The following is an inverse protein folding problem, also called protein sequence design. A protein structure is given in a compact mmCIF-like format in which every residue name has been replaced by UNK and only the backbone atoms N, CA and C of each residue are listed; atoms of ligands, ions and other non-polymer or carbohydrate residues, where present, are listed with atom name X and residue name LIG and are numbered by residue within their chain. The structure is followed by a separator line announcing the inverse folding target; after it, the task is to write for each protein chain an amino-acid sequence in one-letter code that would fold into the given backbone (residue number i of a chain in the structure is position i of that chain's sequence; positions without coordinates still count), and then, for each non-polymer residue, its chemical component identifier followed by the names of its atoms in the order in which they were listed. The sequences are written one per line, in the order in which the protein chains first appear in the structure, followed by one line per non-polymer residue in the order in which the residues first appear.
data_IF_252985221977
#
_entry.id   IF_252985221977
#
_cell.length_a   1.000
_cell.length_b   1.000
_cell.length_c   1.000
_cell.angle_alpha   90.00
_cell.angle_beta   90.00
_cell.angle_gamma   90.00
#
_symmetry.space_group_name_H-M   'P 1'
#
loop_
_entity.id
_entity.type
_entity.pdbx_description
1 polymer ?
#
# COMPACT_ATOMS: atom_id res chain seq x y z
N UNK A 1 14.00 18.15 15.94
CA UNK A 1 14.46 17.78 14.74
C UNK A 1 13.51 16.25 14.54
N UNK A 2 12.69 16.48 13.98
CA UNK A 2 11.92 14.94 13.62
C UNK A 2 12.40 14.50 12.52
N UNK A 3 13.23 13.37 12.61
CA UNK A 3 13.40 12.65 11.72
C UNK A 3 12.19 11.35 10.75
N UNK A 4 11.95 12.22 9.60
CA UNK A 4 11.83 10.97 8.68
C UNK A 4 11.06 9.52 9.08
N UNK A 5 10.29 9.54 10.61
CA UNK A 5 9.99 8.50 11.13
C UNK A 5 9.06 7.37 10.74
N UNK A 6 8.59 7.92 9.57
CA UNK A 6 7.70 6.82 8.56
C UNK A 6 8.43 6.97 6.88
N UNK A 7 9.71 6.54 6.81
CA UNK A 7 10.55 6.52 5.24
C UNK A 7 10.87 5.06 5.44
N UNK A 8 10.72 4.39 7.10
CA UNK A 8 10.88 2.94 6.95
C UNK A 8 9.79 1.75 7.55
N UNK A 9 8.86 2.77 7.95
CA UNK A 9 8.08 1.71 8.45
C UNK A 9 6.88 0.82 7.37
N UNK A 10 5.72 0.33 8.11
CA UNK A 10 4.51 -0.68 7.34
C UNK A 10 3.28 0.25 7.79
N UNK A 11 2.54 0.26 6.38
CA UNK A 11 1.51 0.85 6.32
C UNK A 11 0.22 -0.50 6.06
N UNK A 12 -1.19 -0.13 6.01
CA UNK A 12 -2.21 -1.06 6.06
C UNK A 12 -2.76 -0.33 4.81
N UNK A 13 -3.10 -0.77 3.63
CA UNK A 13 -4.26 0.14 2.41
C UNK A 13 -4.92 -0.96 3.51
N UNK A 14 -6.62 0.24 3.44
CA UNK A 14 -7.69 -0.30 4.08
C UNK A 14 -9.00 -0.36 3.28
N UNK A 15 -8.55 0.87 2.41
CA UNK A 15 -9.32 0.88 1.21
C UNK A 15 -8.41 1.80 0.32
N UNK A 16 -8.63 1.28 -1.24
CA UNK A 16 -8.07 2.34 -2.89
C UNK A 16 -8.99 1.75 -3.99
N UNK A 17 -9.29 2.55 -4.53
CA UNK A 17 -9.82 2.64 -6.22
C UNK A 17 -8.56 2.50 -6.94
N UNK A 18 -7.36 3.26 -6.10
CA UNK A 18 -6.23 3.53 -7.42
C UNK A 18 -5.87 1.79 -7.86
N UNK A 19 -6.13 1.97 -9.26
CA UNK A 19 -5.76 0.44 -10.37
C UNK A 19 -4.29 0.42 -9.97
N UNK A 20 -3.35 0.90 -9.84
CA UNK A 20 -1.83 0.50 -9.91
C UNK A 20 -1.72 -0.02 -9.00
N UNK A 21 -2.35 0.07 -7.45
CA UNK A 21 -2.22 -0.90 -6.64
C UNK A 21 -2.75 -2.41 -6.87
N UNK A 22 -3.70 -2.83 -8.03
CA UNK A 22 -4.39 -3.76 -7.95
C UNK A 22 -3.74 -4.54 -9.08
N UNK A 23 -3.07 -3.95 -9.76
CA UNK A 23 -2.08 -4.65 -10.84
C UNK A 23 -0.81 -4.36 -10.01
N UNK A 24 -0.08 -4.30 -8.77
CA UNK A 24 0.54 -4.89 -8.03
C UNK A 24 0.47 -5.67 -7.28
N UNK A 25 -0.41 -5.17 -6.39
CA UNK A 25 -1.15 -6.28 -5.60
C UNK A 25 -2.41 -6.74 -5.62
N UNK A 26 -2.25 -7.88 -6.62
CA UNK A 26 -3.67 -8.48 -6.74
C UNK A 26 -4.27 -8.78 -5.40
N UNK A 27 -4.98 -8.26 -5.18
CA UNK A 27 -5.89 -8.17 -3.36
C UNK A 27 -6.64 -9.43 -2.94
N UNK A 28 -6.97 -10.41 -3.98
CA UNK A 28 -7.41 -11.71 -3.79
C UNK A 28 -6.93 -12.56 -4.45
N UNK A 29 -5.85 -13.14 -4.46
CA UNK A 29 -5.33 -14.62 -5.03
C UNK A 29 -6.25 -15.95 -4.65
N UNK A 30 -7.39 -16.01 -3.51
CA UNK A 30 -8.21 -16.91 -3.21
C UNK A 30 -8.53 -17.77 -4.39
N UNK A 31 -9.29 -16.74 -5.49
CA UNK A 31 -9.89 -17.69 -6.29
C UNK A 31 -8.62 -18.61 -7.50
N UNK A 32 -7.20 -18.27 -6.98
CA UNK A 32 -6.63 -19.35 -7.75
C UNK A 32 -6.24 -20.12 -6.98
N UNK A 33 -6.33 -20.25 -5.56
CA UNK A 33 -5.90 -21.08 -4.42
C UNK A 33 -7.46 -22.24 -4.72
N UNK A 34 -7.08 -23.82 -4.51
CA UNK A 34 -7.94 -24.92 -4.51
C UNK A 34 -8.49 -24.34 -2.89
N UNK A 35 -9.67 -25.03 -2.31
CA UNK A 35 -10.88 -24.91 -1.15
C UNK A 35 -9.85 -25.39 0.00
N UNK A 36 -8.52 -26.54 -0.23
CA UNK A 36 -7.94 -26.82 0.60
C UNK A 36 -6.84 -26.18 0.92
N UNK A 37 -6.23 -25.18 0.03
CA UNK A 37 -4.98 -24.49 0.01
C UNK A 37 -5.54 -23.48 0.52
N UNK A 38 -6.65 -22.90 0.50
CA UNK A 38 -7.26 -21.89 1.07
C UNK A 38 -7.68 -22.20 2.97
N UNK A 39 -7.95 -23.35 3.36
CA UNK A 39 -8.33 -23.75 4.42
C UNK A 39 -6.98 -24.20 5.36
N UNK A 40 -5.59 -24.25 4.52
CA UNK A 40 -4.61 -24.50 5.55
C UNK A 40 -3.76 -22.95 5.87
N UNK A 41 -3.98 -22.02 4.42
CA UNK A 41 -3.77 -21.13 5.01
C UNK A 41 -4.20 -20.11 5.68
N UNK A 42 -5.64 -20.04 5.98
CA UNK A 42 -6.60 -19.96 7.17
C UNK A 42 -5.75 -20.67 8.34
N UNK A 43 -5.73 -22.02 8.89
CA UNK A 43 -5.59 -22.64 9.53
C UNK A 43 -4.18 -22.33 10.28
N UNK A 44 -3.09 -21.41 9.51
CA UNK A 44 -2.10 -21.15 9.88
C UNK A 44 -2.12 -19.72 10.13
N UNK A 45 -3.42 -18.96 10.80
CA UNK A 45 -3.46 -17.80 10.85
C UNK A 45 -3.55 -16.45 9.80
N UNK A 46 -3.00 -17.37 8.69
CA UNK A 46 -3.17 -16.37 7.19
C UNK A 46 -4.72 -15.69 6.93
N UNK A 47 -4.58 -14.97 5.90
CA UNK A 47 -5.79 -15.08 4.96
C UNK A 47 -5.37 -14.85 3.20
N UNK A 48 -5.71 -15.68 2.57
CA UNK A 48 -4.92 -15.87 1.16
C UNK A 48 -5.27 -14.80 0.16
N UNK A 49 -6.30 -13.34 0.94
CA UNK A 49 -6.04 -11.71 0.13
C UNK A 49 -5.27 -11.11 0.82
N UNK A 50 -4.21 -11.75 1.98
CA UNK A 50 -3.39 -10.91 2.78
C UNK A 50 -1.72 -11.07 2.53
N UNK A 51 -1.84 -12.64 1.73
CA UNK A 51 -1.00 -12.75 0.85
C UNK A 51 -0.69 -12.87 -0.28
N UNK A 52 0.28 -11.63 -0.81
CA UNK A 52 1.09 -11.47 -1.76
C UNK A 52 2.16 -11.47 -1.55
N UNK A 53 2.34 -12.91 -1.46
CA UNK A 53 4.03 -13.54 -1.44
C UNK A 53 4.91 -12.75 -2.65
N UNK A 54 6.04 -12.67 -2.51
CA UNK A 54 6.94 -12.00 -3.74
C UNK A 54 6.50 -12.89 -5.21
N UNK A 55 6.28 -14.15 -4.77
CA UNK A 55 5.98 -14.99 -6.15
C UNK A 55 4.62 -14.55 -7.30
N UNK A 56 3.83 -13.73 -6.34
CA UNK A 56 2.87 -12.43 -7.37
C UNK A 56 3.35 -11.81 -7.86
N UNK A 57 4.66 -11.35 -7.54
CA UNK A 57 5.48 -10.23 -8.99
C UNK A 57 6.43 -11.33 -9.74
N UNK A 58 6.88 -12.44 -9.11
CA UNK A 58 7.35 -13.65 -10.13
C UNK A 58 6.28 -14.41 -11.33
N UNK A 59 4.70 -14.03 -10.68
CA UNK A 59 4.17 -14.86 -11.58
C UNK A 59 3.70 -13.83 -13.00
N UNK A 60 3.68 -12.67 -12.93
CA UNK A 60 3.84 -11.41 -14.01
C UNK A 60 5.15 -12.05 -15.26
N UNK A 61 6.10 -12.73 -14.36
CA UNK A 61 7.23 -13.03 -15.61
C UNK A 61 7.41 -14.27 -15.98
N UNK A 62 6.21 -14.84 -15.49
CA UNK A 62 6.63 -16.45 -16.18
C UNK A 62 5.26 -16.53 -17.40
N UNK A 63 5.70 -16.90 -18.91
CA UNK A 63 4.77 -16.74 -20.26
C UNK A 63 3.69 -17.37 -19.94
N UNK A 64 2.98 -17.91 -18.63
CA UNK A 64 2.10 -18.30 -18.41
C UNK A 64 0.64 -17.79 -18.74
N UNK A 65 -0.92 -18.60 -18.94
CA UNK A 65 -2.16 -17.70 -19.00
C UNK A 65 -1.88 -16.68 -17.97
N UNK A 66 -2.41 -15.23 -18.84
CA UNK A 66 -2.54 -13.62 -17.95
C UNK A 66 -3.04 -14.01 -16.93
N UNK A 67 -2.56 -14.15 -15.42
CA UNK A 67 -2.96 -14.13 -14.66
C UNK A 67 -3.79 -12.62 -14.47
N UNK A 68 -5.34 -12.57 -14.83
CA UNK A 68 -6.19 -12.63 -14.33
C UNK A 68 -6.91 -12.72 -12.71
N UNK A 69 -6.42 -11.36 -12.09
CA UNK A 69 -7.29 -11.33 -10.92
C UNK A 69 -8.54 -11.65 -11.21
N UNK A 70 -9.56 -12.33 -11.05
CA UNK A 70 -10.78 -12.48 -10.57
C UNK A 70 -11.18 -11.64 -9.29
N UNK A 71 -11.12 -10.03 -9.78
CA UNK A 71 -11.89 -9.19 -9.13
C UNK A 71 -13.52 -9.47 -8.76
N UNK A 72 -13.63 -10.92 -8.05
CA UNK A 72 -15.09 -10.64 -7.49
C UNK A 72 -15.15 -9.73 -6.66
N UNK A 73 -16.33 -8.98 -7.16
CA UNK A 73 -16.86 -7.78 -6.09
C UNK A 73 -17.24 -8.51 -4.97
N UNK A 74 -15.83 -8.99 -3.86
CA UNK A 74 -15.93 -9.12 -2.94
C UNK A 74 -16.24 -8.11 -1.84
N UNK A 75 -17.72 -8.41 -1.31
CA UNK A 75 -17.81 -6.94 -0.07
C UNK A 75 -16.92 -7.03 0.49
N UNK A 76 -16.04 -6.20 0.80
CA UNK A 76 -15.04 -5.95 1.69
C UNK A 76 -13.71 -5.54 0.79
N UNK A 77 -13.19 -4.32 0.52
CA UNK A 77 -11.70 -3.99 0.33
C UNK A 77 -10.88 -5.04 0.94
N UNK A 78 -9.97 -5.28 0.17
CA UNK A 78 -9.16 -6.33 0.86
C UNK A 78 -7.98 -5.47 1.04
N UNK A 79 -7.64 -5.35 2.36
CA UNK A 79 -6.67 -4.72 2.78
C UNK A 79 -5.33 -5.60 2.78
N UNK A 80 -4.24 -5.00 2.54
CA UNK A 80 -2.89 -5.49 2.27
C UNK A 80 -1.84 -4.11 2.71
N UNK A 81 -0.29 -5.14 3.40
CA UNK A 81 0.34 -4.38 4.13
C UNK A 81 1.57 -3.80 3.41
N UNK A 82 1.99 -2.65 2.73
CA UNK A 82 3.14 -2.05 2.15
C UNK A 82 3.88 -1.43 2.75
N UNK A 83 5.10 -1.32 2.80
CA UNK A 83 6.22 -0.84 3.03
C UNK A 83 5.66 0.78 2.81
N UNK A 84 6.01 2.06 4.15
CA UNK A 84 5.44 3.30 3.75
C UNK A 84 6.03 3.87 2.15
N UNK A 85 7.86 3.49 2.32
CA UNK A 85 8.58 4.14 0.95
C UNK A 85 7.46 3.64 0.26
N UNK A 86 7.74 2.19 0.00
CA UNK A 86 6.31 1.92 -1.55
C UNK A 86 5.49 2.82 -1.31
N UNK A 87 4.28 2.66 -0.40
CA UNK A 87 3.03 3.54 -0.30
C UNK A 87 3.63 5.45 -1.25
N UNK A 88 4.69 5.54 -0.97
CA UNK A 88 4.78 6.73 -1.74
C UNK A 88 5.54 6.87 -2.75
N UNK A 89 6.22 5.78 -2.96
CA UNK A 89 6.33 6.02 -4.36
C UNK A 89 5.07 5.46 -5.86
N UNK A 90 3.74 4.69 -5.39
CA UNK A 90 3.22 4.20 -5.74
C UNK A 90 2.12 5.90 -5.92
N UNK A 91 2.37 6.53 -4.95
CA UNK A 91 1.38 7.71 -4.53
C UNK A 91 1.97 8.78 -5.96
N UNK A 92 3.18 8.90 -5.97
CA UNK A 92 4.05 9.95 -7.19
C UNK A 92 3.72 9.32 -7.88
N UNK A 93 3.59 7.94 -8.03
CA UNK A 93 3.63 7.43 -10.18
C UNK A 93 2.35 7.96 -10.43
N UNK A 94 0.91 7.63 -9.19
CA UNK A 94 -0.18 8.10 -9.47
C UNK A 94 -0.31 9.43 -10.02
N UNK A 95 0.19 9.99 -9.02
CA UNK A 95 0.14 11.79 -9.17
C UNK A 95 0.62 12.66 -10.65
N UNK A 96 2.00 11.53 -10.89
CA UNK A 96 2.58 11.90 -12.18
C UNK A 96 2.22 11.38 -13.23
N UNK A 97 0.74 10.69 -13.20
CA UNK A 97 0.30 10.17 -14.16
C UNK A 97 -1.33 10.62 -14.35
N UNK A 98 -1.46 11.61 -13.41
CA UNK A 98 -2.26 12.55 -13.63
C UNK A 98 -4.12 11.11 -13.21
N UNK A 99 -3.58 10.50 -12.43
CA UNK A 99 -4.76 9.22 -12.22
C UNK A 99 -5.58 9.67 -10.71
N UNK A 100 -7.08 9.95 -11.12
CA UNK A 100 -7.76 9.94 -9.67
C UNK A 100 -7.86 9.08 -9.15
N UNK A 101 -7.43 9.00 -7.64
CA UNK A 101 -7.59 8.11 -6.50
C UNK A 101 -8.32 8.42 -5.46
N UNK A 102 -9.04 7.46 -4.71
CA UNK A 102 -9.48 7.56 -3.52
C UNK A 102 -8.40 6.20 -2.46
N UNK A 103 -7.90 6.99 -1.67
CA UNK A 103 -7.11 5.53 -0.69
C UNK A 103 -7.15 5.93 0.75
N UNK A 104 -7.54 4.80 1.70
CA UNK A 104 -7.07 5.11 3.08
C UNK A 104 -6.52 3.65 3.81
N UNK A 105 -5.16 4.48 4.22
CA UNK A 105 -4.36 3.31 4.92
C UNK A 105 -4.18 4.08 6.48
N UNK A 106 -3.03 2.94 6.99
CA UNK A 106 -2.81 3.18 8.46
C UNK A 106 -1.46 2.72 8.70
N UNK A 107 -0.81 3.99 9.49
CA UNK A 107 0.17 3.52 9.88
C UNK A 107 0.56 2.15 10.76
N UNK A 108 1.52 1.34 10.64
CA UNK A 108 1.51 0.08 11.39
C UNK A 108 2.84 0.37 12.07
N UNK A 109 2.66 0.76 14.13
CA UNK A 109 3.72 1.14 14.59
C UNK A 109 4.40 -0.01 15.22
N UNK A 110 5.97 -0.24 14.47
CA UNK A 110 6.46 -1.50 15.07
C UNK A 110 7.26 -1.53 13.76
N UNK A 111 8.20 -2.36 13.85
CA UNK A 111 8.58 -3.09 12.33
C UNK A 111 8.35 -4.63 12.20
N UNK A 112 7.95 -5.13 12.97
CA UNK A 112 7.65 -6.24 13.19
C UNK A 112 6.44 -6.82 14.13
N UNK A 113 5.83 -7.73 13.50
CA UNK A 113 4.53 -8.49 14.22
C UNK A 113 4.33 -10.00 12.87
N UNK A 114 3.04 -10.49 13.98
CA UNK A 114 2.47 -11.50 13.12
C UNK A 114 1.28 -11.08 11.93
N UNK A 115 1.10 -11.75 11.76
CA UNK A 115 -0.39 -11.35 10.71
C UNK A 115 -1.92 -11.27 10.98
N UNK A 116 -1.69 -11.52 12.48
CA UNK A 116 -2.77 -10.81 13.43
C UNK A 116 -2.78 -9.33 13.89
N UNK A 117 -1.20 -9.43 14.03
CA UNK A 117 -1.01 -7.77 14.23
C UNK A 117 -1.48 -7.24 13.42
N UNK A 118 -0.92 -7.52 11.85
CA UNK A 118 -0.98 -6.82 10.55
C UNK A 118 -2.86 -6.51 10.48
N UNK A 119 -3.32 -7.30 10.75
CA UNK A 119 -4.90 -7.15 10.59
C UNK A 119 -5.55 -6.62 11.55
N UNK A 120 -5.29 -6.71 12.81
CA UNK A 120 -6.28 -5.99 13.84
C UNK A 120 -5.58 -4.90 14.40
N UNK A 121 -4.13 -4.04 14.36
CA UNK A 121 -3.01 -3.47 14.99
C UNK A 121 -4.93 -2.15 14.18
N UNK A 122 -4.61 -1.32 15.49
CA UNK A 122 -5.60 0.47 15.10
C UNK A 122 -4.51 1.09 15.90
N UNK A 123 -3.13 1.11 16.01
CA UNK A 123 -2.35 2.06 16.78
C UNK A 123 -2.65 3.19 15.95
N UNK A 124 -2.22 3.15 14.78
CA UNK A 124 -1.80 4.41 14.05
C UNK A 124 -3.82 5.13 13.63
N UNK A 125 -3.13 6.06 13.40
CA UNK A 125 -4.80 7.04 12.75
C UNK A 125 -4.46 6.63 11.15
N UNK A 126 -5.91 6.21 11.08
CA UNK A 126 -6.19 6.26 9.43
C UNK A 126 -6.18 7.38 8.69
N UNK A 127 -5.78 7.79 7.66
CA UNK A 127 -5.51 8.13 6.75
C UNK A 127 -6.07 8.43 5.89
N UNK A 128 -7.05 9.02 4.92
CA UNK A 128 -7.63 8.88 3.98
C UNK A 128 -7.20 10.34 3.06
N UNK A 129 -7.03 10.03 1.87
CA UNK A 129 -6.15 10.75 0.03
C UNK A 129 -6.79 10.56 -0.97
N UNK A 130 -7.46 11.60 -1.40
CA UNK A 130 -8.19 11.80 -2.70
C UNK A 130 -7.30 12.68 -3.14
N UNK A 131 -6.83 11.98 -4.66
CA UNK A 131 -6.76 13.00 -6.11
C UNK A 131 -7.42 13.19 -7.13
N UNK A 132 -8.18 14.27 -7.65
CA UNK A 132 -8.86 14.41 -8.81
C UNK A 132 -7.81 14.35 -10.21
N UNK A 133 -6.60 13.86 -10.05
CA UNK A 133 -6.19 13.87 -11.38
C UNK A 133 -5.69 15.59 -11.79
N UNK A 134 -6.33 16.05 -11.45
CA UNK A 134 -6.07 17.18 -11.92
C UNK A 134 -4.69 18.13 -11.10
N UNK A 135 -4.33 17.34 -9.96
CA UNK A 135 -2.83 17.40 -8.97
C UNK A 135 -3.68 18.45 -7.84
N UNK A 136 -5.07 18.04 -7.50
CA UNK A 136 -5.93 19.04 -5.98
C UNK A 136 -6.05 17.57 -5.04
N UNK A 137 -5.09 17.75 -4.61
CA UNK A 137 -4.64 16.83 -3.43
C UNK A 137 -5.65 16.65 -2.09
N UNK A 138 -6.17 16.26 -1.36
CA UNK A 138 -6.72 16.46 -0.53
C UNK A 138 -6.68 15.36 0.40
N UNK A 139 -5.90 15.70 1.79
CA UNK A 139 -5.76 14.35 3.09
C UNK A 139 -6.07 15.14 4.58
N UNK A 140 -6.67 13.74 4.51
CA UNK A 140 -7.55 13.86 5.91
C UNK A 140 -7.14 12.73 7.12
N UNK A 141 -7.27 13.06 8.31
CA UNK A 141 -7.19 12.10 9.07
C UNK A 141 -8.65 11.38 9.44
N UNK A 142 -8.85 9.96 9.11
CA UNK A 142 -10.42 9.59 8.73
C UNK A 142 -11.34 9.61 9.98
N UNK A 143 -10.53 9.63 11.14
CA UNK A 143 -11.47 9.86 12.77
C UNK A 143 -11.90 10.92 12.56
N UNK A 144 -11.08 12.23 12.26
CA UNK A 144 -11.62 13.92 12.59
C UNK A 144 -11.93 14.73 11.42
N UNK A 145 -11.20 14.27 10.11
CA UNK A 145 -11.51 15.03 8.90
C UNK A 145 -10.77 16.07 9.42
N UNK A 146 -9.90 15.77 9.97
CA UNK A 146 -8.78 17.05 10.43
C UNK A 146 -7.69 17.01 9.37
N UNK A 147 -7.56 18.24 8.61
CA UNK A 147 -6.14 18.22 7.36
C UNK A 147 -4.97 17.15 7.87
N UNK A 148 -4.53 16.57 7.25
CA UNK A 148 -3.21 16.16 7.38
C UNK A 148 -2.07 16.78 7.60
N UNK A 149 -1.22 16.50 8.51
CA UNK A 149 -0.05 17.34 9.17
C UNK A 149 0.67 16.85 7.57
N UNK A 150 2.13 18.10 7.59
CA UNK A 150 2.74 18.16 6.85
C UNK A 150 3.71 17.03 6.50
N UNK A 151 3.98 16.71 7.28
CA UNK A 151 5.23 15.29 7.53
C UNK A 151 4.20 13.73 7.64
N UNK A 152 3.02 14.36 7.24
CA UNK A 152 2.32 12.95 7.07
C UNK A 152 2.93 11.85 5.45
N UNK A 153 2.12 10.75 5.51
CA UNK A 153 3.31 10.14 4.47
C UNK A 153 2.85 10.42 3.45
N UNK A 154 1.47 10.99 2.82
CA UNK A 154 0.90 11.24 1.40
C UNK A 154 1.48 12.81 1.06
N UNK A 155 1.61 13.50 2.62
CA UNK A 155 1.92 14.77 1.98
C UNK A 155 3.40 14.87 1.67
N UNK A 156 4.38 14.03 2.17
CA UNK A 156 5.73 14.03 1.67
C UNK A 156 6.67 14.21 0.47
N UNK A 157 6.97 14.50 -0.47
CA UNK A 157 7.63 14.85 -1.46
C UNK A 157 7.86 13.87 -2.34
N UNK A 158 8.21 13.27 -3.24
CA UNK A 158 8.20 12.19 -3.92
C UNK A 158 9.69 11.26 -3.45
N UNK A 159 9.61 10.33 -3.19
CA UNK A 159 11.13 9.61 -2.24
C UNK A 159 11.74 9.72 -3.05
N UNK A 160 13.65 10.01 -3.58
CA UNK A 160 14.95 9.71 -4.01
C UNK A 160 14.72 8.30 -5.02
N UNK A 161 14.59 8.66 -6.02
CA UNK A 161 14.88 7.37 -7.09
C UNK A 161 16.34 6.73 -6.46
N UNK A 162 16.54 5.65 -6.03
CA UNK A 162 17.81 5.21 -5.78
C UNK A 162 19.09 4.88 -6.77
N UNK A 163 18.68 5.90 -7.89
CA UNK A 163 20.05 5.82 -8.85
C UNK A 163 20.88 6.82 -8.61
N UNK A 164 20.54 8.18 -7.12
CA UNK A 164 21.45 9.04 -7.37
C UNK A 164 22.87 9.01 -6.24
N UNK A 165 23.10 7.28 -5.50
CA UNK A 165 23.75 7.56 -4.89
C UNK A 165 25.26 8.01 -5.16
N UNK A 166 25.13 7.98 -6.57
CA UNK A 166 26.58 8.95 -6.98
C UNK A 166 26.75 10.32 -7.28
N UNK A 167 25.66 10.96 -6.47
CA UNK A 167 25.45 12.71 -6.64
C UNK A 167 24.92 13.13 -5.69
N UNK A 168 24.74 12.69 -4.29
CA UNK A 168 24.40 14.20 -2.98
C UNK A 168 25.57 14.67 -3.08
N UNK A 169 26.16 15.14 -3.36
CA UNK A 169 27.18 16.22 -2.71
C UNK A 169 26.41 17.85 -2.99
N UNK A 170 25.23 17.72 -3.28
CA UNK A 170 24.91 19.32 -3.49
C UNK A 170 23.39 19.75 -3.42
N UNK A 171 23.04 20.06 -2.13
CA UNK A 171 21.53 20.47 -2.14
C UNK A 171 21.97 21.10 -0.07
N UNK A 172 22.55 20.91 0.62
CA UNK A 172 22.62 21.30 1.75
C UNK A 172 23.38 22.32 1.66
N UNK A 173 23.36 23.60 1.19
CA UNK A 173 23.91 25.21 1.73
C UNK A 173 22.55 25.93 2.24
#
# INVERSE_FOLDING_TARGET
ALRSAFSGGLVRVEHSNLTLLDDMYPGDLSGAFSARARQRIASSGHHPGFFVPMSGRTALTDPGPPFVPQLSPLEGTVSYTLRALELRRILADARAAAVPFTLTYRPLFGAEGDEAWRKHDRSGRAVTVTEDGGGVQECAYAATGKVCDADELACLPEPPMVGSWLGVEAAYE
#
